data_IF_801834414918
#
_entry.id   IF_801834414918
#
_cell.length_a   1.000
_cell.length_b   1.000
_cell.length_c   1.000
_cell.angle_alpha   90.00
_cell.angle_beta   90.00
_cell.angle_gamma   90.00
#
_symmetry.space_group_name_H-M   'P 1'
#
loop_
_entity.id
_entity.type
_entity.pdbx_description
1 polymer ?
#
# COMPACT_ATOMS: atom_id res chain seq x y z
N UNK A 1 -2.62 -6.36 19.58
CA UNK A 1 -2.08 -6.40 18.40
C UNK A 1 -2.15 -5.16 18.30
N UNK A 2 -3.12 -4.28 17.92
CA UNK A 2 -3.29 -2.64 17.16
C UNK A 2 -2.01 -1.66 18.32
N UNK A 3 -1.90 -2.19 19.40
CA UNK A 3 -1.21 -1.15 20.72
C UNK A 3 0.95 -1.62 19.58
N UNK A 4 0.58 -2.99 19.18
CA UNK A 4 1.84 -3.60 18.86
C UNK A 4 2.14 -2.78 17.62
N UNK A 5 1.34 -2.94 16.98
CA UNK A 5 1.33 -2.81 15.33
C UNK A 5 1.55 -1.11 15.41
N UNK A 6 1.12 0.52 16.37
CA UNK A 6 1.54 1.30 16.03
C UNK A 6 2.81 1.64 16.65
N UNK A 7 3.14 0.63 17.72
CA UNK A 7 4.40 1.09 18.42
C UNK A 7 5.79 0.27 17.53
N UNK A 8 5.28 -0.48 16.32
CA UNK A 8 6.55 -0.63 15.60
C UNK A 8 6.73 0.62 14.35
N UNK A 9 4.88 0.79 13.78
CA UNK A 9 4.94 1.73 13.09
C UNK A 9 5.50 3.05 13.37
N UNK A 10 5.75 3.82 14.57
CA UNK A 10 6.01 4.82 15.67
C UNK A 10 7.80 4.83 15.73
N UNK A 11 7.90 3.51 15.70
CA UNK A 11 9.29 2.94 16.07
C UNK A 11 9.90 3.79 15.10
N UNK A 12 10.01 2.60 13.80
CA UNK A 12 10.22 3.08 12.42
C UNK A 12 10.41 4.57 11.79
N UNK A 13 9.10 5.31 12.38
CA UNK A 13 9.01 6.81 12.30
C UNK A 13 10.21 7.73 13.03
N UNK A 14 10.42 7.07 13.83
CA UNK A 14 11.26 7.87 15.11
C UNK A 14 12.45 7.25 14.03
N UNK A 15 13.13 5.94 13.86
CA UNK A 15 14.80 5.91 13.13
C UNK A 15 14.60 6.82 11.98
N UNK A 16 13.31 7.28 11.25
CA UNK A 16 13.56 7.65 10.30
C UNK A 16 13.87 9.69 10.59
N UNK A 17 13.60 9.92 11.69
CA UNK A 17 13.33 11.10 12.23
C UNK A 17 14.99 10.99 12.41
N UNK A 18 15.25 10.50 13.58
CA UNK A 18 17.06 10.37 13.84
C UNK A 18 17.81 10.05 12.98
N UNK A 19 17.27 9.70 12.20
CA UNK A 19 18.52 9.35 11.20
C UNK A 19 19.72 8.38 11.78
N UNK A 20 19.28 7.15 12.55
CA UNK A 20 20.85 6.68 13.36
C UNK A 20 21.80 5.89 11.84
N UNK A 21 22.72 6.03 12.67
CA UNK A 21 23.81 5.28 11.64
C UNK A 21 23.77 4.01 11.44
N UNK A 22 22.46 2.96 10.51
CA UNK A 22 22.24 1.90 10.96
C UNK A 22 22.62 1.11 9.53
N UNK A 23 23.14 0.14 9.46
CA UNK A 23 23.27 -0.40 8.09
C UNK A 23 21.97 -1.04 7.43
N UNK A 24 21.90 -0.65 6.06
CA UNK A 24 20.40 -0.45 5.17
C UNK A 24 19.45 -1.95 5.44
N UNK A 25 20.34 -2.97 5.94
CA UNK A 25 19.59 -4.16 6.10
C UNK A 25 18.58 -4.14 7.03
N UNK A 26 19.16 -3.51 8.16
CA UNK A 26 18.37 -3.37 9.88
C UNK A 26 17.37 -2.63 9.13
N UNK A 27 17.65 -1.03 8.67
CA UNK A 27 16.36 -0.39 8.19
C UNK A 27 15.39 -0.96 7.24
N UNK A 28 15.72 -1.80 6.56
CA UNK A 28 14.73 -2.98 6.11
C UNK A 28 14.02 -3.31 6.57
N UNK A 29 14.60 -4.25 7.35
CA UNK A 29 14.17 -5.42 8.69
C UNK A 29 12.67 -4.63 9.73
N UNK A 30 13.61 -3.20 10.39
CA UNK A 30 12.67 -2.28 11.00
C UNK A 30 11.44 -1.79 9.95
N UNK A 31 11.43 -1.21 8.66
CA UNK A 31 10.39 -1.18 7.91
C UNK A 31 9.48 -2.15 7.71
N UNK A 32 9.63 -3.40 7.69
CA UNK A 32 8.53 -4.28 7.40
C UNK A 32 8.41 -4.73 8.65
N UNK A 33 8.85 -4.69 9.78
CA UNK A 33 7.96 -5.14 11.11
C UNK A 33 6.65 -5.19 10.98
N UNK A 34 5.84 -3.94 10.84
CA UNK A 34 4.38 -4.08 11.30
C UNK A 34 3.64 -4.15 9.96
N UNK A 35 4.12 -4.52 8.88
CA UNK A 35 3.42 -5.09 7.76
C UNK A 35 3.54 -7.00 7.90
N UNK A 36 4.84 -7.58 8.40
CA UNK A 36 4.41 -8.90 9.41
C UNK A 36 3.81 -8.93 10.41
N UNK A 37 4.01 -7.93 11.24
CA UNK A 37 2.82 -8.14 11.98
C UNK A 37 1.32 -8.04 11.62
N UNK A 38 0.88 -7.66 10.32
CA UNK A 38 -0.52 -7.28 10.10
C UNK A 38 -0.51 -8.99 9.29
N UNK A 39 0.35 -9.24 8.64
CA UNK A 39 0.80 -11.33 8.55
C UNK A 39 0.00 -11.52 9.50
N UNK A 40 1.02 -11.92 10.43
CA UNK A 40 -0.02 -12.39 11.83
C UNK A 40 -1.25 -12.56 12.18
N UNK A 41 -1.58 -10.78 12.07
CA UNK A 41 -2.87 -10.93 12.43
C UNK A 41 -4.07 -11.13 11.55
N UNK A 42 -3.94 -11.62 10.17
CA UNK A 42 -4.32 -12.20 9.02
C UNK A 42 -4.22 -13.93 9.18
N UNK A 43 -3.27 -14.53 9.46
CA UNK A 43 -3.01 -15.73 10.08
C UNK A 43 -3.90 -16.32 11.60
N UNK A 44 -3.53 -15.29 12.48
CA UNK A 44 -4.93 -15.62 14.01
C UNK A 44 -6.44 -15.44 12.95
N UNK A 45 -6.74 -14.78 11.86
CA UNK A 45 -8.00 -14.74 12.30
C UNK A 45 -8.38 -15.96 10.73
N UNK A 46 -7.37 -16.55 10.56
CA UNK A 46 -7.42 -17.28 9.74
C UNK A 46 -9.23 -18.45 9.62
N UNK A 47 -9.48 -18.94 10.65
CA UNK A 47 -10.50 -19.11 10.97
C UNK A 47 -12.09 -18.53 10.35
N UNK A 48 -12.02 -17.73 10.10
CA UNK A 48 -12.87 -16.05 10.03
C UNK A 48 -13.32 -15.76 8.84
N UNK A 49 -12.01 -16.32 7.51
CA UNK A 49 -11.75 -15.78 6.43
C UNK A 49 -11.88 -16.85 5.63
N UNK A 50 -12.38 -16.66 4.27
CA UNK A 50 -12.80 -17.63 3.54
C UNK A 50 -11.53 -17.66 2.76
N UNK A 51 -11.28 -18.93 2.26
CA UNK A 51 -10.07 -19.38 1.53
C UNK A 51 -9.24 -18.62 0.80
N UNK A 52 -10.15 -17.60 0.24
CA UNK A 52 -9.35 -16.92 -1.38
C UNK A 52 -9.10 -15.69 -0.76
N UNK A 53 -9.79 -14.94 0.12
CA UNK A 53 -9.56 -14.24 1.00
C UNK A 53 -8.76 -13.99 1.73
N UNK A 54 -8.47 -15.04 2.75
CA UNK A 54 -7.23 -15.05 3.52
C UNK A 54 -5.62 -15.80 2.44
N UNK A 55 -5.95 -16.27 1.55
CA UNK A 55 -4.83 -16.51 0.47
C UNK A 55 -4.31 -15.33 -0.45
N UNK A 56 -5.33 -14.35 -0.66
CA UNK A 56 -5.15 -13.46 -1.53
C UNK A 56 -4.95 -12.23 -0.48
N UNK A 57 -5.08 -12.21 0.50
CA UNK A 57 -4.76 -11.02 1.52
C UNK A 57 -3.32 -11.19 2.04
N UNK A 58 -2.87 -12.42 2.04
CA UNK A 58 -1.49 -12.88 2.26
C UNK A 58 -0.53 -12.79 1.68
N UNK A 59 -1.12 -12.94 0.63
CA UNK A 59 -0.05 -13.02 -1.12
C UNK A 59 -0.15 -11.08 -0.78
N UNK A 60 -0.85 -10.57 -0.93
CA UNK A 60 -1.16 -9.01 -1.14
C UNK A 60 -0.09 -8.35 0.09
N UNK A 61 -0.44 -8.89 1.59
CA UNK A 61 0.86 -8.55 2.02
C UNK A 61 2.30 -9.05 2.26
N UNK A 62 2.72 -10.18 1.95
CA UNK A 62 4.05 -10.52 1.55
C UNK A 62 4.48 -9.50 0.07
N UNK A 63 3.68 -9.75 -0.97
CA UNK A 63 4.50 -8.37 -1.82
C UNK A 63 4.44 -7.85 -1.73
N UNK A 64 3.95 -6.69 -0.67
CA UNK A 64 4.38 -5.33 -0.06
C UNK A 64 5.27 -5.55 0.85
N UNK A 65 5.42 -6.49 1.36
CA UNK A 65 7.02 -6.64 2.09
C UNK A 65 8.08 -6.92 1.40
N UNK A 66 7.82 -7.25 0.96
CA UNK A 66 9.08 -7.58 -0.38
C UNK A 66 9.42 -6.44 -1.18
N UNK A 67 8.36 -5.13 -1.50
CA UNK A 67 8.47 -4.40 -1.80
C UNK A 67 9.46 -3.48 -1.09
N UNK A 68 8.69 -3.20 0.05
CA UNK A 68 9.26 -2.44 1.33
C UNK A 68 11.13 -2.85 1.17
N UNK A 69 11.21 -3.81 1.24
CA UNK A 69 12.33 -4.47 1.35
C UNK A 69 13.49 -3.65 0.57
N UNK A 70 12.84 -4.58 -1.07
CA UNK A 70 13.25 -4.20 -2.35
C UNK A 70 13.75 -2.26 -2.47
N UNK A 71 12.47 -1.31 -1.96
CA UNK A 71 12.70 0.05 -1.58
C UNK A 71 14.02 0.25 -0.62
N UNK A 72 14.04 -0.23 0.38
CA UNK A 72 14.93 0.27 1.51
C UNK A 72 16.16 -0.37 1.26
N UNK A 73 16.29 -1.53 0.27
CA UNK A 73 17.81 -1.41 -0.12
C UNK A 73 18.34 -0.78 -1.46
N UNK A 74 17.64 -0.30 -1.97
CA UNK A 74 17.52 0.46 -3.48
C UNK A 74 18.24 1.25 -2.97
N UNK A 75 19.74 0.92 -3.70
CA UNK A 75 20.92 2.10 -4.37
C UNK A 75 21.01 2.67 -5.82
N UNK A 76 19.51 2.29 -6.38
CA UNK A 76 19.29 2.85 -8.41
C UNK A 76 18.61 2.01 -8.96
N UNK A 77 18.54 0.43 -8.43
CA UNK A 77 18.51 -0.49 -8.85
C UNK A 77 17.23 -1.26 -8.73
N UNK A 78 16.96 -0.87 -7.47
CA UNK A 78 15.71 -2.14 -7.18
C UNK A 78 14.47 -1.14 -7.02
N UNK A 79 14.54 -0.07 -7.34
CA UNK A 79 13.41 0.67 -7.75
C UNK A 79 12.26 -0.21 -8.26
N UNK A 80 12.91 -0.59 -9.55
CA UNK A 80 11.81 -1.41 -10.51
C UNK A 80 11.59 -2.32 -9.58
N UNK A 81 11.93 -3.04 -9.00
CA UNK A 81 11.40 -4.31 -8.59
C UNK A 81 10.49 -4.24 -7.44
N UNK A 82 10.99 -3.16 -6.37
CA UNK A 82 10.03 -2.49 -5.40
C UNK A 82 8.50 -2.22 -5.96
N UNK A 83 8.48 -1.90 -7.05
CA UNK A 83 6.94 -1.11 -7.91
C UNK A 83 6.50 -2.40 -8.59
N UNK A 84 7.13 -3.34 -9.25
CA UNK A 84 6.62 -4.28 -9.46
C UNK A 84 6.14 -5.64 -8.17
N UNK A 85 6.55 -5.59 -7.28
CA UNK A 85 6.09 -6.19 -6.08
C UNK A 85 4.75 -5.61 -5.49
N UNK A 86 4.95 -4.55 -5.28
CA UNK A 86 3.67 -3.14 -5.31
C UNK A 86 2.61 -3.45 -5.90
N UNK A 87 2.85 -3.74 -7.43
CA UNK A 87 2.08 -4.06 -8.29
C UNK A 87 1.31 -5.07 -8.34
N UNK A 88 2.29 -6.25 -8.09
CA UNK A 88 1.51 -7.54 -7.57
C UNK A 88 0.72 -7.69 -6.26
N UNK A 89 1.43 -6.63 -5.46
CA UNK A 89 0.43 -6.60 -4.14
C UNK A 89 -1.15 -5.99 -4.53
N UNK A 90 -1.46 -5.13 -5.09
CA UNK A 90 -2.10 -4.72 -5.67
C UNK A 90 -3.56 -5.10 -6.14
N UNK A 91 -2.69 -6.31 -7.26
CA UNK A 91 -3.40 -6.84 -7.82
C UNK A 91 -4.02 -8.41 -6.89
N UNK A 92 -3.45 -8.96 -6.28
CA UNK A 92 -3.83 -9.55 -4.85
C UNK A 92 -5.12 -8.77 -4.07
N UNK A 93 -4.91 -7.45 -3.93
CA UNK A 93 -5.82 -6.64 -3.25
C UNK A 93 -7.03 -6.61 -3.65
N UNK A 94 -6.87 -6.49 -5.65
CA UNK A 94 -8.22 -6.00 -6.29
C UNK A 94 -8.93 -7.60 -6.18
N UNK A 95 -7.89 -8.53 -6.30
CA UNK A 95 -8.52 -10.24 -6.14
C UNK A 95 -9.77 -10.24 -5.10
N UNK A 96 -8.81 -9.92 -3.61
CA UNK A 96 -9.71 -10.00 -2.22
C UNK A 96 -11.05 -9.42 -2.36
N UNK A 97 -10.99 -8.43 -3.37
CA UNK A 97 -12.01 -7.28 -3.51
C UNK A 97 -13.41 -7.79 -4.36
N UNK A 98 -13.61 -8.96 -5.34
CA UNK A 98 -14.27 -9.22 -6.09
C UNK A 98 -15.26 -10.23 -5.58
N UNK A 99 -16.35 -10.37 -5.65
CA UNK A 99 -17.16 -9.58 -6.68
C UNK A 99 -17.47 -8.42 -6.34
N UNK A 100 -16.95 -7.40 -7.61
CA UNK A 100 -17.42 -5.86 -7.62
C UNK A 100 -19.10 -6.14 -7.89
N UNK A 101 -19.97 -5.54 -6.85
CA UNK A 101 -21.21 -4.98 -6.58
C UNK A 101 -22.01 -3.96 -6.85
N UNK A 102 -21.73 -3.26 -6.46
CA UNK A 102 -22.10 -1.16 -6.60
C UNK A 102 -21.07 -0.65 -7.44
N UNK A 103 -21.39 -0.58 -9.08
CA UNK A 103 -20.73 0.10 -9.62
C UNK A 103 -20.60 1.46 -9.03
N UNK A 104 -19.59 2.07 -9.04
CA UNK A 104 -19.52 3.93 -9.14
C UNK A 104 -18.41 4.33 -10.03
N UNK A 105 -18.93 4.54 -10.66
CA UNK A 105 -18.70 5.77 -11.82
C UNK A 105 -18.09 6.73 -11.79
N UNK A 106 -18.65 7.59 -10.61
CA UNK A 106 -18.13 8.92 -9.89
C UNK A 106 -16.41 8.70 -9.18
N UNK A 107 -16.36 7.54 -8.69
CA UNK A 107 -15.67 7.35 -7.56
C UNK A 107 -14.37 7.35 -8.49
N UNK A 108 -14.69 6.01 -9.80
CA UNK A 108 -13.39 5.82 -11.08
C UNK A 108 -12.99 7.18 -11.70
N UNK A 109 -14.33 7.63 -11.79
CA UNK A 109 -13.34 9.51 -12.84
C UNK A 109 -12.57 10.12 -11.79
N UNK A 110 -12.83 9.88 -10.34
CA UNK A 110 -12.63 10.83 -9.46
C UNK A 110 -10.86 10.59 -9.14
N UNK A 111 -10.61 8.73 -9.18
CA UNK A 111 -9.45 8.68 -8.83
C UNK A 111 -8.65 8.76 -10.25
N UNK A 112 -9.21 8.47 -11.43
CA UNK A 112 -8.68 8.49 -12.53
C UNK A 112 -8.44 10.23 -13.29
N UNK A 113 -9.00 10.69 -12.52
CA UNK A 113 -8.73 12.39 -12.75
C UNK A 113 -7.20 12.58 -11.68
N UNK A 114 -7.46 12.46 -10.34
CA UNK A 114 -5.97 12.46 -9.78
C UNK A 114 -4.48 11.73 -10.29
N UNK A 115 -4.99 10.64 -10.66
CA UNK A 115 -4.13 10.04 -11.42
C UNK A 115 -3.57 10.60 -12.55
N UNK A 116 -4.27 10.97 -13.08
CA UNK A 116 -3.93 11.93 -14.42
C UNK A 116 -2.76 13.47 -14.15
N UNK A 117 -3.44 13.82 -12.82
CA UNK A 117 -3.02 15.13 -12.88
C UNK A 117 -1.15 14.65 -11.99
N UNK A 118 -1.58 13.76 -11.02
CA UNK A 118 -0.10 13.27 -10.57
C UNK A 118 0.69 12.91 -11.83
N UNK A 119 0.07 12.44 -12.58
CA UNK A 119 0.90 11.91 -13.93
C UNK A 119 1.59 12.53 -14.66
N UNK A 120 0.54 13.45 -15.07
CA UNK A 120 1.53 14.45 -15.90
C UNK A 120 2.47 15.57 -14.99
N UNK A 121 2.07 15.85 -13.53
CA UNK A 121 3.73 16.36 -13.24
C UNK A 121 4.86 15.24 -13.31
N UNK A 122 4.47 13.95 -13.39
CA UNK A 122 5.87 13.01 -13.23
C UNK A 122 6.37 13.29 -14.77
N UNK A 123 5.59 13.24 -15.71
CA UNK A 123 5.32 13.00 -17.04
C UNK A 123 7.14 13.38 -17.49
N UNK A 124 7.32 14.85 -17.65
CA UNK A 124 8.68 14.81 -17.70
C UNK A 124 9.77 14.25 -17.49
N UNK A 125 9.72 13.67 -16.19
CA UNK A 125 10.94 12.79 -15.62
C UNK A 125 11.19 11.67 -15.93
N UNK A 126 10.43 10.77 -16.20
CA UNK A 126 9.69 9.69 -15.69
C UNK A 126 10.78 8.76 -17.01
N UNK A 127 11.11 9.19 -18.08
CA UNK A 127 12.45 9.05 -19.16
C UNK A 127 11.79 6.97 -19.50
N UNK A 128 12.85 6.28 -18.55
CA UNK A 128 12.62 4.48 -18.97
C UNK A 128 11.42 4.08 -17.87
N UNK A 129 11.11 5.18 -17.23
CA UNK A 129 10.40 4.49 -16.00
C UNK A 129 8.18 5.28 -16.51
N UNK A 130 8.45 5.36 -17.63
CA UNK A 130 7.35 5.68 -18.40
C UNK A 130 6.41 4.33 -18.09
N UNK A 131 6.48 3.28 -19.42
CA UNK A 131 5.81 2.48 -18.66
C UNK A 131 5.97 1.81 -17.46
N UNK A 132 7.02 1.20 -16.47
CA UNK A 132 6.74 0.58 -15.58
C UNK A 132 5.49 1.49 -14.60
N UNK A 133 5.93 3.01 -14.61
CA UNK A 133 5.06 4.11 -13.46
C UNK A 133 3.95 4.17 -14.07
N UNK A 134 3.33 4.46 -15.12
CA UNK A 134 2.09 4.08 -15.69
C UNK A 134 1.13 2.93 -15.63
N UNK A 135 1.58 1.58 -15.64
CA UNK A 135 0.85 0.40 -15.28
C UNK A 135 0.78 0.81 -13.63
N UNK A 136 1.65 0.64 -12.90
CA UNK A 136 1.85 0.83 -11.26
C UNK A 136 0.56 2.05 -11.01
N UNK A 137 0.45 2.91 -11.55
CA UNK A 137 -0.56 4.16 -11.21
C UNK A 137 -2.12 3.23 -12.04
N UNK A 138 -2.07 2.89 -12.85
CA UNK A 138 -2.98 1.61 -12.96
C UNK A 138 -4.03 0.78 -12.41
N UNK A 139 -2.92 0.36 -11.61
CA UNK A 139 -3.71 -0.80 -11.10
C UNK A 139 -3.44 -0.27 -9.40
N UNK A 140 -3.12 0.75 -8.76
CA UNK A 140 -3.65 1.38 -7.74
C UNK A 140 -4.64 2.04 -7.94
N UNK A 141 -5.02 3.04 -9.02
CA UNK A 141 -6.87 3.53 -9.21
C UNK A 141 -7.60 2.40 -9.30
N UNK A 142 -7.49 1.29 -10.00
CA UNK A 142 -8.52 0.84 -10.33
C UNK A 142 -8.52 -0.11 -8.66
N UNK A 143 -7.41 -1.01 -7.98
CA UNK A 143 -7.02 -0.81 -6.55
C UNK A 143 -8.26 0.07 -5.51
N UNK A 144 -7.82 1.30 -5.55
CA UNK A 144 -8.66 1.86 -4.83
C UNK A 144 -10.37 2.57 -4.91
N UNK A 145 -10.39 2.27 -6.13
CA UNK A 145 -11.90 2.32 -6.68
C UNK A 145 -12.36 0.87 -6.56
N UNK A 146 -12.59 0.25 -6.49
CA UNK A 146 -12.62 -1.47 -5.81
C UNK A 146 -13.01 -0.75 -4.14
N UNK A 147 -12.38 -0.90 -3.67
CA UNK A 147 -12.49 -0.37 -1.88
C UNK A 147 -13.60 0.22 -1.67
N UNK A 148 -14.43 0.91 -2.52
CA UNK A 148 -15.96 1.51 -2.35
C UNK A 148 -16.99 1.07 -3.53
N UNK A 149 -16.50 -0.38 -4.27
CA UNK A 149 -17.40 -0.94 -5.25
C UNK A 149 -17.71 -1.92 -4.58
N UNK A 150 -16.38 -3.05 -3.83
CA UNK A 150 -16.98 -4.29 -3.30
C UNK A 150 -17.81 -5.10 -2.43
N UNK A 151 -18.45 -6.19 -2.56
CA UNK A 151 -19.55 -6.49 -1.11
C UNK A 151 -18.97 -6.15 0.15
N UNK A 152 -17.21 -6.32 0.58
CA UNK A 152 -16.89 -5.55 1.57
C UNK A 152 -16.59 -4.27 1.89
N UNK A 153 -17.43 -3.93 1.06
CA UNK A 153 -17.00 -2.04 1.40
C UNK A 153 -17.35 -1.63 2.94
N UNK A 154 -16.44 -0.96 3.40
CA UNK A 154 -16.85 -0.24 4.77
C UNK A 154 -15.92 0.59 4.92
N UNK A 155 -15.92 1.28 6.03
CA UNK A 155 -14.99 2.86 6.22
C UNK A 155 -13.64 2.69 6.13
N UNK A 156 -13.26 1.86 6.75
CA UNK A 156 -11.77 1.53 6.70
C UNK A 156 -11.12 1.13 5.43
N UNK A 157 -11.89 -0.23 4.52
CA UNK A 157 -11.37 -0.14 3.62
C UNK A 157 -11.41 0.74 2.21
N UNK A 158 -11.97 1.87 2.52
CA UNK A 158 -12.77 3.18 1.54
C UNK A 158 -11.03 4.19 2.10
N UNK A 159 -10.85 4.01 3.34
CA UNK A 159 -9.98 4.82 4.40
C UNK A 159 -8.57 4.66 3.83
N UNK A 160 -8.62 2.76 3.70
CA UNK A 160 -7.06 2.29 3.37
C UNK A 160 -7.08 2.84 1.33
N UNK A 161 -7.99 2.35 0.84
CA UNK A 161 -7.51 2.81 -0.49
C UNK A 161 -6.89 3.88 -0.49
N UNK A 162 -7.85 5.02 -0.10
CA UNK A 162 -7.63 6.56 -0.46
C UNK A 162 -6.15 6.69 0.02
N UNK A 163 -5.84 6.36 1.63
CA UNK A 163 -4.63 6.94 2.17
C UNK A 163 -3.21 6.15 1.15
N UNK A 164 -3.27 4.88 0.82
CA UNK A 164 -2.62 3.94 -0.31
C UNK A 164 -2.75 4.98 -1.62
N UNK A 165 -3.27 5.99 -2.13
CA UNK A 165 -2.92 6.91 -2.95
C UNK A 165 -2.57 7.90 -2.48
N UNK A 166 -2.60 8.39 -1.62
CA UNK A 166 -1.47 9.42 -1.05
C UNK A 166 -0.51 9.25 -0.78
N UNK A 167 -0.14 7.78 0.39
CA UNK A 167 1.04 7.65 -0.06
C UNK A 167 1.87 7.27 -1.10
N UNK A 168 1.39 6.45 -2.25
CA UNK A 168 1.92 6.74 -3.74
C UNK A 168 2.60 8.01 -4.28
N UNK A 169 1.37 8.71 -4.12
CA UNK A 169 1.70 9.65 -4.64
C UNK A 169 2.68 10.61 -4.15
N UNK A 170 2.80 10.54 -2.64
CA UNK A 170 4.29 11.65 -2.04
C UNK A 170 5.24 10.87 -2.48
N UNK A 171 5.57 9.78 -2.57
CA UNK A 171 6.86 8.69 -3.32
C UNK A 171 6.79 9.05 -4.41
N UNK A 172 5.64 9.17 -5.42
CA UNK A 172 5.99 9.24 -7.15
C UNK A 172 6.61 10.55 -7.01
N UNK A 173 6.01 12.30 -6.45
CA UNK A 173 6.20 13.06 -6.20
C UNK A 173 7.61 13.44 -6.25
N UNK A 174 8.13 13.11 -4.75
CA UNK A 174 9.56 12.97 -3.93
C UNK A 174 10.58 12.20 -5.24
N UNK A 175 10.21 11.33 -6.03
CA UNK A 175 11.08 10.52 -7.01
C UNK A 175 11.95 11.19 -8.09
N UNK A 176 10.17 11.64 -8.55
CA UNK A 176 9.95 12.20 -10.42
C UNK A 176 10.10 13.71 -10.18
N UNK A 177 9.45 14.50 -9.08
CA UNK A 177 8.65 15.63 -9.61
C UNK A 177 9.54 16.79 -8.72
N UNK A 178 9.71 16.67 -7.60
CA UNK A 178 10.65 17.31 -6.63
C UNK A 178 11.01 16.65 -5.02
N UNK A 179 12.11 16.99 -4.56
CA UNK A 179 12.45 16.79 -3.72
C UNK A 179 11.32 16.99 -2.30
N UNK A 180 11.18 16.33 -1.49
CA UNK A 180 10.09 16.50 -0.46
C UNK A 180 10.70 16.30 1.15
N UNK A 181 11.54 17.50 1.67
CA UNK A 181 11.88 17.56 3.34
C UNK A 181 10.88 16.06 3.90
N UNK A 182 11.67 15.40 4.45
CA UNK A 182 11.27 14.10 5.12
C UNK A 182 10.20 13.65 4.25
N UNK A 183 10.00 13.74 3.06
CA UNK A 183 8.87 12.64 2.26
C UNK A 183 8.46 11.30 3.14
N UNK A 184 9.49 10.27 3.52
CA UNK A 184 9.89 9.31 3.62
C UNK A 184 8.93 9.05 5.05
N UNK A 185 8.84 9.96 5.66
CA UNK A 185 7.98 9.79 7.51
C UNK A 185 6.57 10.05 6.97
N UNK A 186 6.07 11.09 5.71
CA UNK A 186 4.67 11.36 5.12
C UNK A 186 4.40 10.10 4.33
N UNK A 187 5.69 9.50 3.82
CA UNK A 187 4.87 7.53 2.65
C UNK A 187 4.77 7.32 3.98
N UNK A 188 5.73 6.60 4.74
CA UNK A 188 5.76 5.46 5.24
C UNK A 188 4.55 5.73 6.41
N UNK A 189 4.41 6.82 7.16
CA UNK A 189 3.16 7.25 7.85
C UNK A 189 1.50 6.68 7.11
N UNK A 190 1.26 7.05 6.35
CA UNK A 190 0.24 7.07 5.78
C UNK A 190 0.50 5.33 5.26
N UNK A 191 1.39 5.05 4.64
CA UNK A 191 1.19 3.56 3.72
C UNK A 191 0.77 2.86 5.09
N UNK A 192 1.98 2.98 6.17
CA UNK A 192 1.04 2.03 7.69
C UNK A 192 -0.11 2.17 7.62
N UNK A 193 -0.76 3.40 8.07
CA UNK A 193 -2.27 3.85 7.85
C UNK A 193 -3.26 2.76 7.05
N UNK A 194 -3.00 3.34 5.44
CA UNK A 194 -3.67 2.30 4.70
C UNK A 194 -3.12 1.03 4.85
N UNK A 195 -2.32 -0.01 4.94
CA UNK A 195 -2.21 -1.19 5.15
C UNK A 195 -3.02 -1.70 6.28
N UNK A 196 -2.80 -1.19 7.37
CA UNK A 196 -3.77 -1.21 8.94
C UNK A 196 -5.14 -1.23 8.64
N UNK A 197 -5.88 -0.12 7.79
CA UNK A 197 -6.97 -0.07 7.23
C UNK A 197 -7.63 -1.21 6.57
N UNK A 198 -6.79 -0.93 5.07
CA UNK A 198 -6.94 -2.79 4.34
C UNK A 198 -7.53 -3.72 5.26
N UNK A 199 -6.51 -4.09 6.21
CA UNK A 199 -6.48 -5.34 6.71
C UNK A 199 -7.40 -5.34 7.59
N UNK A 200 -7.80 -4.48 8.32
CA UNK A 200 -9.18 -3.98 9.40
C UNK A 200 -10.33 -4.45 8.62
N UNK A 201 -10.25 -3.11 7.22
CA UNK A 201 -11.42 -3.26 6.63
C UNK A 201 -12.16 -4.67 6.42
N UNK A 202 -10.74 -5.74 5.61
CA UNK A 202 -11.26 -7.15 5.38
C UNK A 202 -11.82 -7.69 6.94
N UNK A 203 -11.04 -7.71 7.38
CA UNK A 203 -11.61 -8.65 8.91
C UNK A 203 -12.74 -7.74 9.64
N UNK A 204 -13.45 -7.02 9.41
CA UNK A 204 -14.35 -6.24 9.64
C UNK A 204 -15.85 -7.32 9.11
N UNK A 205 -15.50 -7.21 7.66
CA UNK A 205 -16.28 -7.47 6.37
C UNK A 205 -16.56 -8.78 6.50
N UNK A 206 -15.91 -9.63 7.05
CA UNK A 206 -16.32 -11.33 7.39
C UNK A 206 -16.74 -11.58 8.94
N UNK A 207 -16.66 -10.36 10.05
CA UNK A 207 -17.25 -10.74 11.23
C UNK A 207 -19.06 -10.65 10.39
N UNK A 208 -19.17 -9.29 10.08
CA UNK A 208 -20.52 -9.46 10.01
C UNK A 208 -21.74 -10.43 8.90
N UNK A 209 -20.99 -11.83 8.44
CA UNK A 209 -21.75 -12.52 7.61
C UNK A 209 -21.90 -13.62 8.39
N UNK A 210 -21.56 -13.87 9.83
CA UNK A 210 -21.77 -14.83 10.36
C UNK A 210 -22.91 -14.19 11.65
#
# INVERSE_FOLDING_TARGET
>A
MIIVFLTLSTFYIALLLLQPALPQPFMALFKTLPIGLLIVMVLKARSQLQNRTFITLLLALSFSALGDVLLALDTGQLFIGGLAAFFVSHGFYIITMLPIKNWRLDVVLLYLFLAIIVFCLFYPNLNEMLIPVLFYMLVLTIMASFTWMTDKSNGFLVLGGAVFVISDSILGLNRFYLEIAHADIAIMGSYYLAQFCLVKGFLQATSKHK
#
